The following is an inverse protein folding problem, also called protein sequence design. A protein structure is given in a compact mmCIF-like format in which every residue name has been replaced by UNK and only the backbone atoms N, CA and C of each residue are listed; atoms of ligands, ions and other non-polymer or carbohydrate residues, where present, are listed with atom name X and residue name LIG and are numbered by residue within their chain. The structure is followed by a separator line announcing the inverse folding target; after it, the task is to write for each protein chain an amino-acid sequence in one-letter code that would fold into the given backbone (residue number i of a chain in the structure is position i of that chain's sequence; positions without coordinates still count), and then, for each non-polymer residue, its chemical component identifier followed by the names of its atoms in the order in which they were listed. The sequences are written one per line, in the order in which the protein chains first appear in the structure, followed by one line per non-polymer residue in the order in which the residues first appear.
data_IF_079367154664
#
_entry.id   IF_079367154664
#
_cell.length_a   1.000
_cell.length_b   1.000
_cell.length_c   1.000
_cell.angle_alpha   90.00
_cell.angle_beta   90.00
_cell.angle_gamma   90.00
#
_symmetry.space_group_name_H-M   'P 1'
#
loop_
_entity.id
_entity.type
_entity.pdbx_description
1 polymer ?
#
# COMPACT_ATOMS: atom_id res chain seq x y z
N UNK A 1 -3.58 3.66 11.21
CA UNK A 1 -5.28 3.16 11.61
C UNK A 1 -6.08 2.60 10.56
N UNK A 2 -5.71 3.21 9.16
CA UNK A 2 -6.40 2.66 8.00
C UNK A 2 -6.11 2.99 6.79
N UNK A 3 -6.19 2.08 5.74
CA UNK A 3 -5.74 1.75 4.45
C UNK A 3 -7.43 1.74 3.44
N UNK A 4 -7.21 2.07 2.82
CA UNK A 4 -8.30 2.33 1.86
C UNK A 4 -8.23 2.73 0.70
N UNK A 5 -8.77 2.20 -0.64
CA UNK A 5 -8.89 2.24 -1.95
C UNK A 5 -10.49 2.19 -2.39
N UNK A 6 -10.84 3.97 -2.67
CA UNK A 6 -11.87 3.92 -3.27
C UNK A 6 -12.55 4.72 -4.73
N UNK A 7 -13.93 4.10 -4.85
CA UNK A 7 -13.81 5.11 -5.98
C UNK A 7 -15.52 5.51 -5.78
N UNK A 8 -15.19 6.82 -5.43
CA UNK A 8 -16.90 7.68 -5.06
C UNK A 8 -17.18 6.73 -3.48
N UNK A 9 -18.26 6.19 -3.43
CA UNK A 9 -19.35 5.56 -2.27
C UNK A 9 -18.53 3.90 -2.60
N UNK A 10 -17.83 3.43 -3.62
CA UNK A 10 -17.31 1.61 -3.79
C UNK A 10 -16.13 1.83 -3.04
N UNK A 11 -15.65 0.82 -2.83
CA UNK A 11 -15.00 0.19 -1.82
C UNK A 11 -14.04 -0.80 -2.23
N UNK A 12 -12.56 -0.29 -2.86
CA UNK A 12 -12.39 -2.03 -3.69
C UNK A 12 -11.19 -2.38 -2.39
N UNK A 13 -10.53 -1.25 -1.51
CA UNK A 13 -9.84 -2.09 -0.57
C UNK A 13 -10.05 -1.36 1.11
N UNK A 14 -10.08 -1.65 1.91
CA UNK A 14 -10.57 -1.11 3.27
C UNK A 14 -9.92 -2.05 4.33
N UNK A 15 -8.73 -1.91 4.93
CA UNK A 15 -7.99 -2.68 5.99
C UNK A 15 -7.22 -1.81 6.90
N UNK A 16 -6.98 -2.42 8.04
CA UNK A 16 -6.31 -1.84 8.92
C UNK A 16 -4.79 -2.43 8.69
N UNK A 17 -3.66 -1.87 9.41
CA UNK A 17 -1.66 -2.01 8.52
C UNK A 17 -2.13 -3.67 8.90
N UNK A 18 -2.64 -3.63 10.00
CA UNK A 18 -2.26 -5.58 10.57
C UNK A 18 -2.94 -5.96 9.81
N UNK A 19 -4.32 -5.83 9.25
CA UNK A 19 -4.70 -6.66 8.37
C UNK A 19 -3.76 -6.89 6.96
N UNK A 20 -3.39 -5.59 6.45
CA UNK A 20 -2.80 -5.68 5.23
C UNK A 20 -1.47 -6.34 4.73
N UNK A 21 -0.70 -5.82 6.01
CA UNK A 21 0.09 -6.48 6.00
C UNK A 21 0.10 -8.06 6.44
N UNK A 22 -0.99 -8.63 7.22
CA UNK A 22 -1.42 -10.62 7.27
C UNK A 22 -1.76 -10.83 5.92
N UNK A 23 -2.12 -10.02 4.97
CA UNK A 23 -2.74 -10.38 3.57
C UNK A 23 -1.79 -10.50 2.57
N UNK A 24 -0.63 -9.78 2.96
CA UNK A 24 0.64 -9.33 2.09
C UNK A 24 1.61 -10.55 2.23
N UNK A 25 1.73 -10.99 3.34
CA UNK A 25 2.50 -11.83 4.02
C UNK A 25 1.45 -13.61 3.86
N UNK A 26 0.56 -13.46 3.60
CA UNK A 26 -0.22 -14.60 3.75
C UNK A 26 0.02 -14.82 1.55
N UNK A 27 -0.23 -13.79 1.05
CA UNK A 27 0.03 -14.31 -0.65
C UNK A 27 0.78 -14.12 -0.55
N UNK A 28 2.24 -13.26 -0.37
CA UNK A 28 3.40 -13.43 -1.17
C UNK A 28 4.40 -14.33 -0.26
N UNK A 29 4.17 -15.47 0.64
CA UNK A 29 4.94 -15.89 1.15
C UNK A 29 5.67 -15.80 1.50
N UNK A 30 5.94 -14.37 2.22
CA UNK A 30 7.11 -13.61 2.83
C UNK A 30 6.82 -12.54 3.67
N UNK A 31 7.52 -12.18 4.62
CA UNK A 31 7.43 -10.91 5.45
C UNK A 31 7.27 -9.62 4.44
N UNK A 32 6.61 -9.28 5.21
CA UNK A 32 6.78 -7.48 4.51
C UNK A 32 7.85 -6.74 5.10
N UNK A 33 8.71 -5.69 4.44
CA UNK A 33 9.58 -4.93 5.17
C UNK A 33 8.97 -4.02 6.34
N UNK A 34 9.36 -4.33 7.50
CA UNK A 34 9.42 -3.40 8.36
C UNK A 34 10.41 -3.41 9.02
N UNK A 35 11.27 -2.16 9.14
CA UNK A 35 12.22 -1.58 9.94
C UNK A 35 12.59 -0.86 10.89
N UNK A 36 13.02 -0.93 11.58
CA UNK A 36 13.70 0.07 12.94
C UNK A 36 13.57 -0.42 14.24
N UNK A 37 14.46 0.00 15.23
CA UNK A 37 14.81 -0.34 16.31
C UNK A 37 14.25 0.57 17.52
N UNK A 38 13.42 0.21 18.70
CA UNK A 38 12.83 1.08 19.20
C UNK A 38 13.58 1.44 20.10
N UNK A 39 15.02 2.35 19.21
CA UNK A 39 15.79 3.06 20.22
C UNK A 39 15.91 4.81 19.63
N UNK A 40 16.26 5.49 20.74
CA UNK A 40 16.43 6.61 20.01
C UNK A 40 16.84 6.81 18.99
N UNK A 41 16.64 8.31 18.36
CA UNK A 41 17.05 8.71 17.24
C UNK A 41 17.34 7.93 15.84
N UNK A 42 16.70 6.38 16.01
CA UNK A 42 16.81 5.58 14.90
C UNK A 42 15.31 5.54 14.02
N UNK A 43 15.13 5.66 12.81
CA UNK A 43 14.32 5.79 12.40
C UNK A 43 13.44 4.11 12.05
N UNK A 44 11.97 4.42 12.48
CA UNK A 44 11.06 3.61 11.85
C UNK A 44 10.42 3.78 10.28
N UNK A 45 9.99 2.67 9.77
CA UNK A 45 9.61 1.89 8.45
C UNK A 45 8.76 1.45 8.20
N UNK A 46 7.34 1.15 7.90
CA UNK A 46 6.58 -0.14 7.70
C UNK A 46 6.19 0.16 6.38
N UNK A 47 6.40 -0.86 5.95
CA UNK A 47 5.49 -0.99 3.90
C UNK A 47 3.57 -1.88 4.18
N UNK A 48 3.20 -1.31 3.33
CA UNK A 48 2.21 -1.96 3.27
C UNK A 48 1.84 -1.84 2.24
N UNK A 49 1.35 -3.25 1.45
CA UNK A 49 0.65 -3.46 -0.20
C UNK A 49 -0.54 -3.34 -0.27
N UNK A 50 -0.70 -3.23 -1.47
CA UNK A 50 -2.36 -3.44 -1.92
C UNK A 50 -2.16 -4.50 -3.48
N UNK A 51 -2.34 -5.57 -3.35
CA UNK A 51 -2.06 -6.52 -4.23
C UNK A 51 -2.81 -6.55 -4.87
N UNK A 52 -3.13 -6.16 -6.52
CA UNK A 52 -4.04 -6.57 -7.57
C UNK A 52 -3.78 -7.71 -7.98
N UNK A 53 -4.79 -8.27 -8.84
CA UNK A 53 -4.96 -9.31 -9.12
C UNK A 53 -4.08 -10.75 -8.61
N UNK A 54 -4.07 -12.00 -9.51
CA UNK A 54 -3.90 -13.43 -9.03
C UNK A 54 -1.99 -13.43 -8.79
N UNK A 55 -1.30 -13.00 -9.55
CA UNK A 55 0.50 -12.73 -9.76
C UNK A 55 0.73 -11.29 -10.35
N UNK A 56 2.04 -10.57 -10.16
CA UNK A 56 2.39 -9.53 -10.51
C UNK A 56 2.12 -9.30 -11.98
N UNK A 57 1.88 -8.03 -12.33
CA UNK A 57 1.60 -8.13 -14.10
C UNK A 57 -0.06 -8.84 -14.70
N UNK A 58 -1.19 -8.93 -13.68
CA UNK A 58 -2.09 -10.13 -14.60
C UNK A 58 -3.03 -9.18 -15.34
N UNK A 59 -2.81 -9.16 -16.52
CA UNK A 59 -3.33 -8.33 -17.42
C UNK A 59 -5.00 -8.28 -17.34
N UNK A 60 -5.59 -9.56 -16.73
CA UNK A 60 -7.16 -9.30 -16.33
C UNK A 60 -7.68 -8.89 -15.25
N UNK A 61 -6.89 -8.79 -14.12
CA UNK A 61 -7.68 -8.37 -13.05
C UNK A 61 -6.26 -7.46 -11.98
N UNK A 62 -5.46 -6.44 -12.90
CA UNK A 62 -4.53 -5.72 -12.06
C UNK A 62 -5.54 -4.51 -12.09
N UNK A 63 -5.12 -3.16 -11.44
CA UNK A 63 -5.82 -1.80 -10.94
C UNK A 63 -5.83 -1.27 -13.13
N UNK A 64 -7.02 -0.97 -12.57
CA UNK A 64 -6.44 -0.03 -14.07
C UNK A 64 -7.59 1.12 -13.57
N UNK A 65 -6.97 2.27 -13.94
CA UNK A 65 -7.49 3.35 -13.34
C UNK A 65 -8.88 4.15 -14.10
N UNK A 66 -8.57 3.62 -15.68
CA UNK A 66 -9.48 4.14 -16.71
C UNK A 66 -10.65 4.39 -16.26
N UNK A 67 -11.27 2.83 -15.52
CA UNK A 67 -12.18 2.25 -15.13
C UNK A 67 -12.90 2.78 -14.35
N UNK A 68 -12.54 3.52 -13.60
CA UNK A 68 -12.99 4.32 -12.25
C UNK A 68 -13.23 5.95 -12.46
N UNK A 69 -14.69 6.69 -12.01
CA UNK A 69 -14.56 7.76 -12.15
C UNK A 69 -13.76 8.70 -11.07
N UNK A 70 -13.42 8.25 -10.02
CA UNK A 70 -12.81 9.33 -8.57
C UNK A 70 -12.32 8.45 -7.88
N UNK A 71 -10.93 7.30 -8.55
CA UNK A 71 -10.04 6.68 -7.73
C UNK A 71 -9.15 7.38 -6.42
N UNK A 72 -9.74 7.05 -5.17
CA UNK A 72 -8.77 7.64 -4.05
C UNK A 72 -8.43 6.73 -3.18
N UNK A 73 -6.82 6.78 -3.15
CA UNK A 73 -6.16 6.41 -1.92
C UNK A 73 -6.56 7.25 -0.92
N UNK A 74 -7.03 6.57 0.47
CA UNK A 74 -6.99 6.99 1.80
C UNK A 74 -6.24 6.49 2.67
N UNK A 75 -5.54 6.96 3.24
CA UNK A 75 -4.34 6.88 4.65
C UNK A 75 -4.66 7.40 6.02
N UNK A 76 -5.10 6.89 6.65
CA UNK A 76 -4.99 6.83 8.28
C UNK A 76 -4.18 7.03 9.35
N UNK A 77 -3.55 7.81 9.13
CA UNK A 77 -2.52 7.49 10.81
C UNK A 77 -2.45 7.45 12.04
N UNK A 78 -1.88 7.36 13.01
CA UNK A 78 -2.33 7.78 14.40
C UNK A 78 -0.84 7.82 14.77
N UNK A 79 -0.32 9.06 15.25
CA UNK A 79 0.78 9.02 15.87
C UNK A 79 1.10 8.67 17.09
N UNK A 80 0.42 8.53 17.59
CA UNK A 80 0.46 8.16 19.39
C UNK A 80 0.50 6.37 19.46
N UNK A 81 0.18 6.00 18.37
CA UNK A 81 0.07 4.33 18.42
C UNK A 81 2.05 3.69 17.92
N UNK A 82 2.38 4.45 17.58
CA UNK A 82 3.53 4.63 17.10
C UNK A 82 4.63 4.25 18.02
N UNK A 83 4.20 4.76 19.41
CA UNK A 83 5.33 4.94 20.53
C UNK A 83 6.80 5.51 20.28
N UNK A 84 6.72 6.70 19.35
CA UNK A 84 7.85 7.39 18.67
C UNK A 84 7.37 8.60 19.23
N UNK A 85 9.09 9.46 19.01
CA UNK A 85 8.76 10.53 19.57
C UNK A 85 9.77 11.73 18.08
N UNK A 86 8.84 11.32 16.79
CA UNK A 86 9.62 11.44 15.72
C UNK A 86 9.03 13.07 15.64
N UNK A 87 10.19 13.51 15.20
CA UNK A 87 9.46 15.22 14.44
C UNK A 87 9.51 15.48 13.08
N UNK A 88 9.60 14.43 12.49
CA UNK A 88 8.96 14.64 10.82
C UNK A 88 8.88 13.37 10.01
N UNK A 89 7.41 13.02 10.06
CA UNK A 89 7.23 11.56 9.06
C UNK A 89 7.28 11.86 7.47
N UNK A 90 7.34 10.76 7.00
CA UNK A 90 6.81 10.56 5.22
C UNK A 90 6.09 9.40 5.00
N UNK A 91 5.84 9.65 3.87
CA UNK A 91 4.34 9.17 3.37
C UNK A 91 4.72 9.15 1.54
N UNK A 92 5.32 7.87 1.08
CA UNK A 92 5.84 7.63 -0.05
C UNK A 92 4.78 6.34 -0.42
N UNK A 93 4.51 6.47 -2.17
CA UNK A 93 3.31 5.51 -2.61
C UNK A 93 4.15 5.26 -3.62
N UNK A 94 4.23 3.97 -4.02
CA UNK A 94 5.02 3.22 -5.15
C UNK A 94 4.02 2.09 -5.88
N UNK A 95 4.20 2.09 -7.26
CA UNK A 95 3.23 1.07 -7.80
C UNK A 95 4.44 0.32 -9.14
N UNK A 96 4.44 -1.04 -9.04
CA UNK A 96 4.54 -1.60 -9.85
C UNK A 96 3.38 -1.15 -11.32
N UNK A 97 4.20 -0.73 -12.05
CA UNK A 97 2.96 -0.26 -13.20
C UNK A 97 3.30 -1.31 -14.69
N UNK A 98 2.02 -1.53 -15.69
CA UNK A 98 2.79 -2.30 -16.55
C UNK A 98 1.23 -2.19 -17.53
N UNK A 99 2.03 -1.91 -18.84
CA UNK A 99 1.19 -1.97 -20.30
C UNK A 99 2.29 -1.16 -20.92
N UNK A 100 3.11 -1.20 -21.34
CA UNK A 100 4.64 -0.98 -21.96
C UNK A 100 4.07 -1.34 -23.80
N UNK A 101 2.98 0.89 -24.04
CA UNK A 101 3.12 0.39 -25.69
C UNK A 101 4.65 1.09 -25.68
N UNK A 102 5.34 0.35 -25.98
CA UNK A 102 6.62 0.63 -26.89
C UNK A 102 5.77 0.52 -28.44
N UNK A 103 5.41 1.55 -28.80
CA UNK A 103 4.97 2.20 -30.36
C UNK A 103 6.69 1.57 -31.64
N UNK A 104 6.52 0.57 -32.05
CA UNK A 104 6.89 -0.15 -32.38
C UNK A 104 6.91 0.13 -34.23
N UNK A 105 7.29 1.45 -35.28
CA UNK A 105 6.85 1.55 -36.64
C UNK A 105 7.66 -0.35 -36.90
#
# INVERSE_FOLDING_TARGET
TKIELIDGSDVLHSLDGGQNQALCIFDRKCPTMNHGQYINANSQRSLYGIDFGRFLFDKELALDPSRFRNLQLKVSYDSDISDDGVTSGSLEVWADLFDEKVDVD
#
